data_IF_590747429634
#
_entry.id   IF_590747429634
#
_cell.length_a   1.000
_cell.length_b   1.000
_cell.length_c   1.000
_cell.angle_alpha   90.00
_cell.angle_beta   90.00
_cell.angle_gamma   90.00
#
_symmetry.space_group_name_H-M   'P 1'
#
loop_
_entity.id
_entity.type
_entity.pdbx_description
1 polymer ?
#
# COMPACT_ATOMS: atom_id res chain seq x y z
N UNK A 1 9.43 -18.96 5.35
CA UNK A 1 8.86 -17.24 5.77
C UNK A 1 8.88 -16.43 4.43
N UNK A 2 7.98 -16.19 3.90
CA UNK A 2 7.31 -15.60 2.44
C UNK A 2 7.47 -13.82 3.12
N UNK A 3 8.72 -13.24 1.84
CA UNK A 3 8.86 -11.89 2.33
C UNK A 3 7.87 -10.94 2.38
N UNK A 4 6.57 -10.68 3.51
CA UNK A 4 5.55 -9.58 2.93
C UNK A 4 6.02 -8.44 2.14
N UNK A 5 6.96 -7.47 2.71
CA UNK A 5 7.45 -6.73 2.47
C UNK A 5 7.40 -6.52 0.69
N UNK A 6 8.17 -7.67 0.12
CA UNK A 6 8.64 -7.81 -1.77
C UNK A 6 7.23 -8.36 -2.13
N UNK A 7 6.49 -8.85 -1.82
CA UNK A 7 5.18 -9.50 -2.19
C UNK A 7 4.42 -8.35 -1.98
N UNK A 8 3.73 -7.59 -1.40
CA UNK A 8 3.32 -6.21 -0.84
C UNK A 8 3.74 -5.15 -2.20
N UNK A 9 5.17 -4.78 -2.46
CA UNK A 9 5.93 -3.92 -3.22
C UNK A 9 5.62 -4.72 -4.50
N UNK A 10 6.08 -6.02 -4.93
CA UNK A 10 6.17 -6.31 -6.23
C UNK A 10 4.43 -6.11 -7.02
N UNK A 11 3.38 -7.10 -6.05
CA UNK A 11 2.24 -6.56 -6.42
C UNK A 11 1.47 -5.17 -6.41
N UNK A 12 1.98 -4.25 -5.66
CA UNK A 12 1.54 -2.66 -6.27
C UNK A 12 2.36 -2.31 -6.90
N UNK A 13 3.52 -1.97 -7.35
CA UNK A 13 4.28 -1.79 -8.71
C UNK A 13 3.27 -2.44 -10.01
N UNK A 14 3.19 -3.46 -10.08
CA UNK A 14 2.13 -4.17 -11.11
C UNK A 14 1.00 -3.59 -11.00
N UNK A 15 -0.01 -2.98 -10.02
CA UNK A 15 -0.80 -2.17 -10.20
C UNK A 15 -0.95 -0.21 -10.87
N UNK A 16 0.63 -0.19 -10.38
CA UNK A 16 0.70 0.91 -11.03
C UNK A 16 1.23 1.44 -11.96
N UNK A 17 1.47 -0.02 -13.17
CA UNK A 17 1.66 0.07 -14.30
C UNK A 17 0.58 0.15 -15.25
N UNK A 18 -0.72 -0.49 -14.59
CA UNK A 18 -1.85 -0.80 -14.91
C UNK A 18 -2.56 0.78 -14.73
N UNK A 19 -2.50 1.50 -14.28
CA UNK A 19 -2.74 2.56 -14.10
C UNK A 19 -3.46 2.87 -12.76
N UNK A 20 -2.77 4.09 -12.07
CA UNK A 20 -3.10 5.19 -10.96
C UNK A 20 -4.87 4.81 -10.75
N UNK A 21 -5.38 4.45 -9.75
CA UNK A 21 -6.40 4.72 -9.30
C UNK A 21 -6.48 4.56 -7.51
N UNK A 22 -6.90 5.32 -7.05
CA UNK A 22 -6.49 5.47 -5.46
C UNK A 22 -6.95 4.46 -4.96
N UNK A 23 -8.55 4.23 -5.16
CA UNK A 23 -9.64 3.28 -4.59
C UNK A 23 -9.11 2.00 -5.35
N UNK A 24 -8.53 1.45 -6.17
CA UNK A 24 -7.70 0.26 -6.60
C UNK A 24 -6.33 0.14 -5.67
N UNK A 25 -5.69 0.88 -5.46
CA UNK A 25 -4.49 0.84 -4.41
C UNK A 25 -5.22 0.49 -3.09
N UNK A 26 -6.17 1.55 -2.48
CA UNK A 26 -6.38 1.13 -1.29
C UNK A 26 -7.72 -0.22 -0.89
N UNK A 27 -7.77 -0.57 -1.61
CA UNK A 27 -8.46 -2.18 -1.99
C UNK A 27 -7.35 -3.30 -2.01
N UNK A 28 -6.67 -3.14 -2.54
CA UNK A 28 -5.38 -3.85 -2.63
C UNK A 28 -4.65 -4.02 -1.38
N UNK A 29 -4.39 -2.81 -0.66
CA UNK A 29 -3.91 -2.77 0.87
C UNK A 29 -4.83 -3.33 1.14
N UNK A 30 -6.26 -3.05 1.77
CA UNK A 30 -7.19 -3.55 2.44
C UNK A 30 -6.86 -5.15 2.39
N UNK A 31 -7.38 -6.13 1.27
CA UNK A 31 -6.96 -7.38 0.76
C UNK A 31 -5.63 -7.60 1.10
N UNK A 32 -4.94 -7.49 1.26
CA UNK A 32 -3.26 -7.98 1.92
C UNK A 32 -4.12 -7.78 3.60
N UNK A 33 -4.40 -6.57 4.01
CA UNK A 33 -4.25 -6.95 5.61
C UNK A 33 -5.32 -7.55 5.86
N UNK A 34 -6.01 -8.09 5.34
CA UNK A 34 -7.19 -9.34 5.91
C UNK A 34 -6.59 -10.87 5.57
N UNK A 35 -5.53 -10.77 4.59
CA UNK A 35 -4.97 -12.26 4.22
C UNK A 35 -3.29 -12.27 4.63
N UNK A 36 -2.94 -11.61 5.44
CA UNK A 36 -1.61 -11.79 5.98
C UNK A 36 -1.49 -11.48 7.65
N UNK A 37 -0.87 -12.24 8.45
CA UNK A 37 -0.41 -11.62 9.66
C UNK A 37 0.99 -10.96 9.43
N UNK A 38 1.01 -9.32 9.69
CA UNK A 38 1.92 -8.46 9.42
C UNK A 38 2.37 -8.35 10.67
N UNK A 39 3.99 -8.90 11.04
CA UNK A 39 4.77 -9.28 11.81
C UNK A 39 5.77 -7.41 11.93
N UNK A 40 6.02 -7.00 10.23
CA UNK A 40 6.64 -6.46 10.16
C UNK A 40 6.14 -4.84 10.63
N UNK A 41 6.48 -4.33 11.64
CA UNK A 41 5.53 -2.97 11.79
C UNK A 41 5.86 -1.76 11.11
N UNK A 42 6.61 -1.93 10.22
CA UNK A 42 6.77 -0.95 9.14
C UNK A 42 6.04 -0.97 7.79
N UNK A 43 5.85 -1.96 7.81
CA UNK A 43 4.75 -2.57 6.63
C UNK A 43 3.33 -2.63 7.08
N UNK A 44 3.41 -3.03 8.32
CA UNK A 44 1.88 -3.09 8.91
C UNK A 44 1.56 -1.53 9.15
N UNK A 45 2.26 -0.85 8.92
CA UNK A 45 1.96 1.25 8.84
C UNK A 45 1.80 1.16 7.49
N UNK A 46 2.58 0.95 6.96
CA UNK A 46 2.49 1.80 5.18
C UNK A 46 1.26 0.73 5.06
N UNK A 47 1.09 -0.23 5.27
CA UNK A 47 -0.39 -0.93 4.59
C UNK A 47 -1.54 -0.29 5.21
N UNK A 48 -1.36 -0.22 6.83
CA UNK A 48 -2.71 0.37 7.28
C UNK A 48 -2.71 1.71 7.26
N UNK A 49 -2.26 2.55 6.40
CA UNK A 49 -2.25 4.07 6.25
C UNK A 49 -2.53 3.55 4.48
N UNK A 50 -2.61 2.74 3.40
CA UNK A 50 -2.60 2.87 1.98
C UNK A 50 -4.37 2.65 1.93
N UNK A 51 -4.63 1.72 2.86
CA UNK A 51 -6.39 1.08 2.96
C UNK A 51 -7.28 1.91 3.12
N UNK A 52 -6.25 3.35 4.07
CA UNK A 52 -6.88 4.37 4.50
C UNK A 52 -7.49 5.36 3.36
N UNK A 53 -6.58 5.43 2.19
CA UNK A 53 -6.96 6.67 1.24
C UNK A 53 -7.55 6.75 0.67
N UNK A 54 -8.90 6.20 0.35
CA UNK A 54 -10.12 5.96 -0.42
C UNK A 54 -11.04 5.96 1.16
N UNK A 55 -11.20 6.63 1.85
CA UNK A 55 -11.76 7.03 3.13
C UNK A 55 -12.82 8.71 2.71
N UNK A 56 -11.97 9.57 2.34
CA UNK A 56 -12.17 10.70 1.66
C UNK A 56 -10.88 11.27 1.02
N UNK A 57 -11.47 12.60 0.45
CA UNK A 57 -10.18 13.45 -0.51
C UNK A 57 -9.72 13.75 0.35
N UNK A 58 -9.13 14.25 1.05
CA UNK A 58 -7.95 14.71 2.59
C UNK A 58 -7.16 13.45 2.52
N UNK A 59 -7.43 12.33 2.79
CA UNK A 59 -6.35 11.20 2.74
C UNK A 59 -6.07 10.79 1.52
N UNK A 60 -6.38 10.95 0.36
CA UNK A 60 -6.06 10.41 -1.09
C UNK A 60 -5.13 11.52 -1.40
N UNK A 61 -3.56 10.21 -1.50
CA UNK A 61 -2.60 10.45 -2.61
C UNK A 61 -2.61 10.55 -3.62
N UNK A 62 -1.69 11.10 -4.39
CA UNK A 62 -1.29 11.14 -6.16
C UNK A 62 -0.56 9.79 -5.69
N UNK A 63 -0.12 9.77 -7.06
CA UNK A 63 1.27 8.68 -7.29
C UNK A 63 2.37 8.59 -6.85
N UNK A 64 2.73 10.31 -7.17
CA UNK A 64 4.07 10.29 -6.85
C UNK A 64 4.04 10.63 -5.09
N UNK A 65 2.91 11.12 -4.56
CA UNK A 65 2.78 10.62 -2.68
C UNK A 65 2.90 9.62 -2.63
N UNK A 66 2.06 8.81 -2.51
CA UNK A 66 2.18 7.49 -2.37
C UNK A 66 3.77 6.59 -2.52
N UNK A 67 4.04 6.89 -3.41
CA UNK A 67 5.49 6.22 -3.74
C UNK A 67 6.83 7.01 -2.90
N UNK A 68 6.67 8.44 -2.53
CA UNK A 68 7.53 9.00 -1.37
C UNK A 68 6.87 8.01 -0.36
N UNK A 69 5.61 8.20 0.09
CA UNK A 69 5.28 7.91 1.44
C UNK A 69 5.94 6.32 1.73
N UNK A 70 5.74 5.73 0.46
CA UNK A 70 6.36 4.31 0.70
C UNK A 70 7.93 4.47 0.84
N UNK A 71 8.56 4.63 0.37
CA UNK A 71 9.88 5.01 0.44
C UNK A 71 10.73 5.25 1.88
N UNK A 72 9.68 6.65 1.97
CA UNK A 72 9.94 7.16 3.36
C UNK A 72 9.86 5.83 4.38
N UNK A 73 9.34 5.41 4.66
CA UNK A 73 8.56 4.29 5.30
C UNK A 73 8.98 3.00 5.18
N UNK A 74 9.15 2.29 4.54
CA UNK A 74 9.77 0.74 4.16
C UNK A 74 10.88 0.78 3.42
N UNK A 75 12.33 2.09 2.90
CA UNK A 75 13.23 1.87 2.54
C UNK A 75 14.53 2.04 3.70
#
# INVERSE_FOLDING_TARGET
MENLRKNFLDRLYTILQEGYQPSVIAKYAYEFYLDYDIDDEKLAYVVDYVKGMDASPEFELSQSELISFIGDNLC
#
